data_IF_922097033072
#
_entry.id   IF_922097033072
#
_cell.length_a   1.000
_cell.length_b   1.000
_cell.length_c   1.000
_cell.angle_alpha   90.00
_cell.angle_beta   90.00
_cell.angle_gamma   90.00
#
_symmetry.space_group_name_H-M   'P 1'
#
loop_
_entity.id
_entity.type
_entity.pdbx_description
1 polymer ?
#
# COMPACT_ATOMS: atom_id res chain seq x y z
N UNK A 1 9.49 -39.22 22.31
CA UNK A 1 8.99 -38.11 22.71
C UNK A 1 10.04 -36.60 22.21
N UNK A 2 10.16 -36.30 21.35
CA UNK A 2 10.45 -34.33 20.98
C UNK A 2 10.39 -34.25 19.81
N UNK A 3 9.41 -33.44 19.15
CA UNK A 3 9.08 -33.06 17.61
C UNK A 3 10.39 -31.98 17.81
N UNK A 4 10.85 -32.36 16.54
CA UNK A 4 11.84 -30.96 16.24
C UNK A 4 11.06 -30.33 15.25
N UNK A 5 10.60 -29.31 16.27
CA UNK A 5 10.08 -27.93 15.92
C UNK A 5 10.74 -27.09 14.43
N UNK A 6 10.18 -27.41 13.40
CA UNK A 6 11.16 -25.89 12.47
C UNK A 6 10.37 -24.77 12.70
N UNK A 7 11.86 -23.99 13.34
CA UNK A 7 11.86 -22.70 13.13
C UNK A 7 12.85 -22.02 12.36
N UNK A 8 12.30 -22.41 10.97
CA UNK A 8 13.73 -21.46 10.02
C UNK A 8 13.21 -20.87 8.98
N UNK A 9 12.18 -20.16 9.23
CA UNK A 9 11.12 -19.42 7.80
C UNK A 9 10.42 -18.05 8.83
N UNK A 10 11.21 -17.30 9.56
CA UNK A 10 10.24 -16.00 9.61
C UNK A 10 11.62 -14.34 9.33
N UNK A 11 12.66 -14.98 8.51
CA UNK A 11 13.47 -13.59 8.74
C UNK A 11 14.59 -13.48 7.52
N UNK A 12 13.18 -13.09 6.36
CA UNK A 12 13.44 -12.64 5.15
C UNK A 12 12.54 -11.93 4.23
N UNK A 13 11.61 -10.83 4.88
CA UNK A 13 11.31 -10.00 3.81
C UNK A 13 11.06 -8.41 4.82
N UNK A 14 12.56 -8.24 4.51
CA UNK A 14 12.17 -6.13 4.83
C UNK A 14 12.60 -6.06 3.27
N UNK A 15 11.54 -6.09 2.29
CA UNK A 15 11.35 -5.24 1.54
C UNK A 15 10.11 -4.26 2.17
N UNK A 16 10.70 -3.52 1.93
CA UNK A 16 9.64 -2.10 2.67
C UNK A 16 8.24 -2.51 1.86
N UNK A 17 7.05 -3.11 2.77
CA UNK A 17 6.09 -3.15 2.84
C UNK A 17 5.35 -2.32 1.85
N UNK A 18 4.36 -2.25 0.97
CA UNK A 18 3.10 -1.56 0.60
C UNK A 18 2.87 -0.93 1.78
N UNK A 19 2.66 0.76 2.02
CA UNK A 19 1.87 1.28 3.31
C UNK A 19 1.03 1.83 2.86
N UNK A 20 0.00 1.65 4.20
CA UNK A 20 -1.22 2.85 3.36
C UNK A 20 -1.47 3.58 4.19
N UNK A 21 -1.57 5.10 4.68
CA UNK A 21 -1.69 6.32 5.13
C UNK A 21 -2.98 6.15 5.02
N UNK A 22 -3.93 6.48 5.71
CA UNK A 22 -5.33 7.23 5.76
C UNK A 22 -5.80 7.83 6.83
N UNK A 23 -5.39 9.25 6.74
CA UNK A 23 -5.83 10.15 8.11
C UNK A 23 -6.85 10.50 7.74
N UNK A 24 -8.01 10.18 6.21
CA UNK A 24 -9.27 11.31 6.33
C UNK A 24 -10.02 9.88 5.50
N UNK A 25 -11.33 9.63 5.89
CA UNK A 25 -11.83 9.26 4.77
C UNK A 25 -12.40 9.66 3.71
N UNK A 26 -11.88 10.62 3.27
CA UNK A 26 -11.68 11.19 1.61
C UNK A 26 -10.25 11.33 1.06
N UNK A 27 -8.79 10.73 1.40
CA UNK A 27 -8.13 10.88 0.98
C UNK A 27 -7.12 9.19 1.68
N UNK A 28 -6.56 9.05 0.98
CA UNK A 28 -5.25 8.10 1.13
C UNK A 28 -3.97 8.14 0.68
N UNK A 29 -3.12 7.86 1.21
CA UNK A 29 -1.74 8.18 0.65
C UNK A 29 -1.50 6.66 0.58
N UNK A 30 -0.73 6.12 -0.54
CA UNK A 30 -0.70 4.72 -0.66
C UNK A 30 1.25 4.94 -1.41
N UNK A 31 1.92 4.24 -0.38
CA UNK A 31 3.63 4.19 -0.53
C UNK A 31 4.10 2.73 -1.38
N UNK A 32 4.30 2.81 -2.21
CA UNK A 32 5.06 1.09 -3.44
C UNK A 32 6.68 1.63 -3.22
N UNK A 33 7.23 0.65 -2.76
CA UNK A 33 8.38 0.46 -2.61
C UNK A 33 9.51 0.26 -4.32
N UNK A 34 8.44 0.61 -5.23
CA UNK A 34 9.21 0.23 -6.70
C UNK A 34 8.30 1.22 -7.41
N UNK A 35 9.29 2.16 -8.62
CA UNK A 35 8.81 3.11 -9.29
C UNK A 35 7.56 2.90 -10.36
N UNK A 36 7.18 1.62 -10.16
CA UNK A 36 6.30 0.98 -11.26
C UNK A 36 4.83 0.46 -11.01
N UNK A 37 4.14 0.64 -10.02
CA UNK A 37 3.10 0.04 -9.02
C UNK A 37 2.37 0.79 -9.27
N UNK A 38 1.85 2.10 -9.59
CA UNK A 38 0.80 2.89 -9.48
C UNK A 38 -0.30 2.08 -9.11
N UNK A 39 -0.74 1.03 -10.75
CA UNK A 39 -2.06 -0.28 -10.42
C UNK A 39 -1.89 -0.48 -8.90
N UNK A 40 -0.52 -0.96 -8.52
CA UNK A 40 -0.89 -1.51 -7.10
C UNK A 40 -1.75 -0.70 -5.62
N UNK A 41 -0.79 0.47 -6.13
CA UNK A 41 -1.11 1.72 -5.69
C UNK A 41 -2.62 1.62 -5.44
N UNK A 42 -3.70 2.06 -6.84
CA UNK A 42 -4.61 1.99 -6.95
C UNK A 42 -5.63 1.05 -5.85
N UNK A 43 -4.62 0.12 -6.62
CA UNK A 43 -5.27 -1.52 -6.01
C UNK A 43 -5.88 -1.03 -4.53
N UNK A 44 -5.06 -1.22 -3.76
CA UNK A 44 -4.61 -0.62 -2.13
C UNK A 44 -5.47 0.09 -1.76
N UNK A 45 -5.84 1.46 -2.76
CA UNK A 45 -6.42 2.93 -2.05
C UNK A 45 -8.41 2.45 -2.98
N UNK A 46 -8.69 1.80 -3.70
CA UNK A 46 -9.59 1.60 -3.78
C UNK A 46 -10.12 0.74 -2.98
N UNK A 47 -9.80 -0.74 -2.70
CA UNK A 47 -9.98 -1.82 -1.15
C UNK A 47 -10.06 -0.64 -0.29
N UNK A 48 -9.22 0.66 0.33
CA UNK A 48 -9.77 1.15 1.06
C UNK A 48 -11.02 2.42 1.20
N UNK A 49 -11.31 2.77 -0.28
CA UNK A 49 -12.24 3.57 -0.34
C UNK A 49 -13.04 3.06 -0.70
N UNK A 50 -13.61 1.68 -1.08
CA UNK A 50 -14.53 0.82 -0.99
C UNK A 50 -15.48 0.10 0.02
N UNK A 51 -14.75 0.51 1.17
CA UNK A 51 -15.19 -0.21 2.68
C UNK A 51 -16.48 1.02 3.38
N UNK A 52 -16.19 2.29 2.42
CA UNK A 52 -17.23 3.56 2.03
C UNK A 52 -17.82 3.95 1.76
N UNK A 53 -17.69 2.40 -0.01
CA UNK A 53 -18.72 3.04 -0.96
C UNK A 53 -18.58 3.86 -2.03
N UNK A 54 -16.88 4.14 -2.14
CA UNK A 54 -16.29 5.26 -3.08
C UNK A 54 -15.21 4.29 -3.41
N UNK A 55 -14.80 4.94 -4.85
CA UNK A 55 -13.65 4.37 -5.27
C UNK A 55 -12.23 5.63 -5.20
N UNK A 56 -11.77 4.92 -5.38
CA UNK A 56 -9.95 6.03 -5.73
C UNK A 56 -9.58 6.60 -6.51
N UNK A 57 -9.51 7.80 -7.03
CA UNK A 57 -8.99 8.99 -7.81
C UNK A 57 -7.90 9.23 -7.60
N UNK A 58 -7.07 9.03 -8.40
CA UNK A 58 -5.45 9.61 -8.14
C UNK A 58 -5.27 11.40 -8.22
N UNK A 59 -5.38 11.75 -7.09
CA UNK A 59 -5.12 13.41 -7.09
C UNK A 59 -3.95 13.91 -7.84
N UNK A 60 -3.00 13.20 -7.28
CA UNK A 60 -1.53 13.70 -7.80
C UNK A 60 -0.68 12.29 -7.24
N UNK A 61 0.90 12.10 -8.15
CA UNK A 61 1.82 11.57 -7.73
C UNK A 61 2.76 12.42 -6.90
N UNK A 62 2.87 12.10 -5.55
CA UNK A 62 3.77 12.28 -4.64
C UNK A 62 5.39 11.95 -5.28
N UNK A 63 6.21 13.01 -5.23
CA UNK A 63 7.46 12.33 -5.49
C UNK A 63 7.79 11.11 -5.79
N UNK A 64 8.35 10.73 -7.01
CA UNK A 64 9.03 9.29 -6.64
C UNK A 64 10.77 9.86 -6.65
N UNK A 65 10.79 8.32 -6.12
CA UNK A 65 12.44 8.25 -5.33
C UNK A 65 13.26 7.55 -5.39
N UNK A 66 14.21 7.35 -5.45
CA UNK A 66 15.09 5.91 -5.70
C UNK A 66 14.60 4.41 -4.91
N UNK A 67 13.74 5.06 -3.80
CA UNK A 67 13.42 3.87 -3.01
C UNK A 67 11.99 3.49 -2.39
N UNK A 68 11.17 4.36 -3.53
CA UNK A 68 9.58 4.11 -3.85
C UNK A 68 8.77 5.29 -4.50
N UNK A 69 7.69 5.16 -4.51
CA UNK A 69 6.78 6.07 -4.82
C UNK A 69 5.88 6.33 -4.12
N UNK A 70 5.00 7.68 -3.85
CA UNK A 70 3.57 7.95 -2.96
C UNK A 70 2.95 7.98 -3.89
N UNK A 71 1.65 7.66 -3.31
CA UNK A 71 0.82 8.28 -4.64
C UNK A 71 -1.15 8.60 -3.57
N UNK A 72 -1.34 9.66 -3.89
CA UNK A 72 -2.23 10.29 -2.84
C UNK A 72 -3.73 10.20 -3.86
N UNK A 73 -4.90 9.27 -3.13
CA UNK A 73 -5.64 9.31 -4.04
C UNK A 73 -6.66 9.87 -3.08
N UNK A 74 -7.54 10.86 -3.80
CA UNK A 74 -9.11 10.93 -3.07
C UNK A 74 -10.30 9.99 -2.79
N UNK A 75 -10.85 9.34 -1.90
CA UNK A 75 -12.01 8.59 -2.13
C UNK A 75 -12.71 8.93 -2.57
N UNK A 76 -13.58 9.08 -3.83
CA UNK A 76 -14.90 10.16 -4.00
C UNK A 76 -15.89 8.88 -5.01
N UNK A 77 -17.46 9.77 -4.59
CA UNK A 77 -18.66 9.15 -4.80
C UNK A 77 -18.95 8.58 -6.61
#
# INVERSE_FOLDING_TARGET
MTKYILIGLCLSCVGCAPYINAANKNMVTVYVPTTNYESEALAMADKHCERYGLSAKLRKPRSSSSVGSLYDYNCVK
#
